data_IF_491927878082
#
_entry.id   IF_491927878082
#
_cell.length_a   1.000
_cell.length_b   1.000
_cell.length_c   1.000
_cell.angle_alpha   90.00
_cell.angle_beta   90.00
_cell.angle_gamma   90.00
#
_symmetry.space_group_name_H-M   'P 1'
#
loop_
_entity.id
_entity.type
_entity.pdbx_description
1 polymer ?
#
# COMPACT_ATOMS: atom_id res chain seq x y z
N UNK A 1 117.24 111.68 -23.29
CA UNK A 1 115.75 111.33 -22.56
C UNK A 1 115.47 110.15 -23.47
N UNK A 2 115.84 109.41 -24.55
CA UNK A 2 115.61 108.66 -25.52
C UNK A 2 115.44 107.48 -24.79
N UNK A 3 116.80 107.37 -23.88
CA UNK A 3 117.68 106.24 -23.36
C UNK A 3 116.15 105.81 -22.26
N UNK A 4 115.70 106.99 -21.16
CA UNK A 4 114.77 106.21 -20.23
C UNK A 4 113.57 105.63 -20.85
N UNK A 5 113.06 106.09 -21.91
CA UNK A 5 111.89 105.97 -22.57
C UNK A 5 112.10 104.37 -22.72
N UNK A 6 112.69 104.50 -23.53
CA UNK A 6 113.02 102.82 -24.26
C UNK A 6 112.87 101.93 -22.76
N UNK A 7 113.93 102.24 -22.07
CA UNK A 7 113.68 101.49 -20.35
C UNK A 7 112.87 100.86 -19.72
N UNK A 8 111.84 102.35 -19.61
CA UNK A 8 110.64 102.04 -18.90
C UNK A 8 109.23 101.41 -19.92
N UNK A 9 108.89 101.67 -21.54
CA UNK A 9 108.96 100.78 -22.28
C UNK A 9 109.37 99.26 -21.78
N UNK A 10 110.13 98.90 -22.04
CA UNK A 10 110.74 96.99 -21.94
C UNK A 10 110.24 96.85 -20.41
N UNK A 11 110.59 97.62 -19.45
CA UNK A 11 109.66 97.21 -17.75
C UNK A 11 108.67 97.27 -18.31
N UNK A 12 107.69 98.01 -18.70
CA UNK A 12 106.22 97.80 -19.21
C UNK A 12 105.51 96.83 -19.74
N UNK A 13 106.65 96.14 -20.87
CA UNK A 13 106.11 95.01 -21.36
C UNK A 13 106.82 93.71 -20.73
N UNK A 14 107.54 94.10 -20.23
CA UNK A 14 108.53 92.71 -18.98
C UNK A 14 107.04 92.95 -17.76
N UNK A 15 106.52 93.69 -17.42
CA UNK A 15 105.67 93.29 -16.08
C UNK A 15 104.80 92.56 -16.45
N UNK A 16 103.69 93.22 -18.03
CA UNK A 16 102.52 92.73 -18.34
C UNK A 16 102.79 91.63 -18.98
N UNK A 17 104.05 91.34 -19.58
CA UNK A 17 104.28 89.69 -19.71
C UNK A 17 104.23 88.77 -18.42
N UNK A 18 104.60 89.22 -17.72
CA UNK A 18 104.97 88.06 -16.38
C UNK A 18 103.62 88.68 -15.79
N UNK A 19 102.30 89.31 -15.43
CA UNK A 19 101.35 89.58 -14.82
C UNK A 19 100.54 88.38 -16.14
N UNK A 20 100.80 88.24 -17.32
CA UNK A 20 100.13 87.72 -18.12
C UNK A 20 100.61 85.88 -18.24
N UNK A 21 101.94 85.93 -17.54
CA UNK A 21 102.60 84.46 -17.38
C UNK A 21 102.03 83.90 -16.28
N UNK A 22 102.16 85.05 -15.12
CA UNK A 22 101.06 84.27 -13.69
C UNK A 22 99.65 84.22 -13.45
N UNK A 23 98.83 85.52 -14.18
CA UNK A 23 97.32 84.72 -15.02
C UNK A 23 97.57 83.63 -15.82
N UNK A 24 98.13 83.02 -16.37
CA UNK A 24 97.81 82.05 -17.33
C UNK A 24 98.50 80.66 -16.34
N UNK A 25 99.78 80.74 -15.50
CA UNK A 25 100.34 79.53 -14.60
C UNK A 25 98.93 79.68 -13.12
N UNK A 26 98.26 80.62 -12.97
CA UNK A 26 96.81 80.57 -11.91
C UNK A 26 96.03 80.17 -12.38
N UNK A 27 95.57 79.93 -13.63
CA UNK A 27 94.28 79.50 -14.37
C UNK A 27 94.70 77.72 -14.55
N UNK A 28 96.32 77.79 -14.92
CA UNK A 28 96.03 76.00 -15.32
C UNK A 28 96.14 75.27 -13.73
N UNK A 29 96.70 75.65 -13.02
CA UNK A 29 96.25 75.23 -11.58
C UNK A 29 94.89 75.07 -11.35
N UNK A 30 94.01 76.62 -11.55
CA UNK A 30 92.77 76.12 -11.08
C UNK A 30 92.03 74.89 -11.87
N UNK A 31 92.16 75.12 -13.22
CA UNK A 31 91.96 73.64 -14.33
C UNK A 31 92.52 72.57 -13.73
N UNK A 32 93.71 72.35 -13.05
CA UNK A 32 94.19 71.01 -12.72
C UNK A 32 93.61 70.73 -11.62
N UNK A 33 93.58 71.25 -10.68
CA UNK A 33 93.12 71.21 -9.17
C UNK A 33 91.50 70.93 -9.15
N UNK A 34 90.19 71.36 -10.15
CA UNK A 34 89.36 71.20 -10.56
C UNK A 34 89.26 69.06 -11.45
N UNK A 35 89.92 69.48 -11.83
CA UNK A 35 90.39 67.85 -12.62
C UNK A 35 90.64 66.92 -11.91
N UNK A 36 91.31 67.08 -10.64
CA UNK A 36 91.53 66.42 -9.87
C UNK A 36 90.64 66.42 -8.81
N UNK A 37 89.78 67.40 -8.26
CA UNK A 37 88.54 67.51 -7.68
C UNK A 37 87.68 66.28 -8.37
N UNK A 38 87.57 66.73 -10.01
CA UNK A 38 86.19 65.69 -10.44
C UNK A 38 86.82 64.79 -10.55
N UNK A 39 88.00 64.24 -11.15
CA UNK A 39 88.44 62.74 -10.81
C UNK A 39 88.10 61.85 -9.24
N UNK A 40 88.80 62.66 -8.57
CA UNK A 40 88.92 62.22 -6.78
C UNK A 40 87.00 62.01 -6.64
N UNK A 41 86.27 62.72 -7.39
CA UNK A 41 84.93 62.87 -6.56
C UNK A 41 83.77 61.62 -7.43
N UNK A 42 84.55 61.45 -8.97
CA UNK A 42 83.97 60.73 -9.83
C UNK A 42 84.28 59.03 -9.03
N UNK A 43 86.00 58.99 -8.73
CA UNK A 43 86.09 57.40 -7.67
C UNK A 43 85.50 57.46 -6.49
N UNK A 44 85.50 58.60 -6.24
CA UNK A 44 84.23 58.24 -4.61
C UNK A 44 82.73 57.92 -4.80
N UNK A 45 82.05 58.20 -6.00
CA UNK A 45 80.54 58.30 -6.28
C UNK A 45 80.71 56.80 -6.90
N UNK A 46 81.93 56.60 -7.71
CA UNK A 46 82.01 55.68 -8.64
C UNK A 46 82.39 54.11 -7.52
N UNK A 47 82.79 53.97 -6.72
CA UNK A 47 83.16 52.84 -5.63
C UNK A 47 82.01 53.36 -4.85
N UNK A 48 81.72 54.22 -4.67
CA UNK A 48 80.63 53.78 -3.25
C UNK A 48 78.76 53.55 -4.26
N UNK A 49 78.76 53.87 -5.19
CA UNK A 49 77.68 53.28 -6.12
C UNK A 49 77.70 51.62 -6.25
N UNK A 50 79.46 51.42 -6.64
CA UNK A 50 79.66 50.28 -7.50
C UNK A 50 79.50 49.61 -6.24
N UNK A 51 79.72 49.96 -4.71
CA UNK A 51 79.81 48.66 -3.97
C UNK A 51 78.30 48.37 -3.21
N UNK A 52 77.79 49.48 -3.41
CA UNK A 52 75.80 49.36 -3.24
C UNK A 52 75.37 48.68 -4.18
N UNK A 53 75.60 48.41 -5.37
CA UNK A 53 75.07 47.76 -6.28
C UNK A 53 75.68 46.30 -6.33
N UNK A 54 77.12 45.96 -6.05
CA UNK A 54 77.82 44.87 -5.99
C UNK A 54 77.06 44.47 -4.66
N UNK A 55 76.30 44.95 -3.45
CA UNK A 55 75.95 44.31 -2.30
C UNK A 55 74.31 43.90 -2.25
N UNK A 56 73.88 44.64 -3.14
CA UNK A 56 72.35 44.62 -3.73
C UNK A 56 72.28 43.39 -4.58
N UNK A 57 73.07 43.44 -5.53
CA UNK A 57 73.59 42.22 -6.42
C UNK A 57 73.42 40.35 -5.91
N UNK A 58 74.04 41.05 -4.71
CA UNK A 58 74.80 39.74 -3.54
C UNK A 58 73.78 39.25 -3.21
N UNK A 59 72.60 39.98 -2.26
CA UNK A 59 71.55 39.57 -1.78
C UNK A 59 70.79 39.04 -2.53
N UNK A 60 70.70 39.48 -4.51
CA UNK A 60 69.65 39.11 -5.31
C UNK A 60 69.89 37.88 -5.35
N UNK A 61 70.92 37.68 -5.23
CA UNK A 61 72.00 36.40 -6.19
C UNK A 61 71.23 35.16 -5.02
N UNK A 62 72.02 35.28 -3.79
CA UNK A 62 71.57 34.71 -2.69
C UNK A 62 70.23 34.27 -2.48
N UNK A 63 69.68 34.93 -3.03
CA UNK A 63 67.78 35.22 -2.74
C UNK A 63 67.20 34.56 -3.81
N UNK A 64 67.84 34.62 -5.33
CA UNK A 64 67.79 33.46 -6.35
C UNK A 64 68.37 32.18 -6.23
N UNK A 65 69.58 31.74 -5.51
CA UNK A 65 70.19 30.81 -5.55
C UNK A 65 69.74 29.83 -4.34
N UNK A 66 68.89 30.87 -3.27
CA UNK A 66 67.95 29.95 -2.22
C UNK A 66 66.98 29.21 -3.10
N UNK A 67 66.64 28.22 -2.64
CA UNK A 67 65.77 27.19 -2.87
C UNK A 67 64.08 27.72 -2.83
N UNK A 68 63.88 29.45 -3.09
CA UNK A 68 62.46 29.93 -3.79
C UNK A 68 62.42 30.56 -1.93
N UNK A 69 63.49 31.21 -1.04
CA UNK A 69 63.33 31.50 0.30
C UNK A 69 62.61 33.21 0.04
N UNK A 70 61.45 33.10 0.19
CA UNK A 70 60.45 34.77 0.27
C UNK A 70 60.64 35.08 1.65
N UNK A 71 61.24 34.14 3.00
CA UNK A 71 61.62 34.80 4.11
C UNK A 71 62.59 36.38 3.95
N UNK A 72 63.14 35.96 3.39
CA UNK A 72 64.34 36.91 3.26
C UNK A 72 63.90 38.12 2.90
N UNK A 73 64.92 39.58 3.09
CA UNK A 73 64.78 40.36 2.73
C UNK A 73 66.15 41.31 2.48
N UNK A 74 66.83 42.34 1.37
CA UNK A 74 67.34 43.15 1.48
C UNK A 74 67.74 44.27 2.49
N UNK A 75 68.17 43.93 3.52
CA UNK A 75 69.00 45.44 3.98
C UNK A 75 70.01 46.27 3.25
N UNK A 76 69.64 47.41 3.09
CA UNK A 76 70.06 48.61 2.46
C UNK A 76 70.31 50.07 2.93
N UNK A 77 71.12 50.08 3.71
CA UNK A 77 71.44 51.01 4.93
C UNK A 77 71.53 52.47 4.08
N UNK A 78 71.93 52.82 3.30
CA UNK A 78 71.85 54.48 2.16
C UNK A 78 70.56 54.87 1.88
N UNK A 79 70.90 56.80 1.60
CA UNK A 79 69.49 56.70 1.70
C UNK A 79 69.62 57.68 0.24
N UNK A 80 69.23 57.07 -1.04
CA UNK A 80 69.24 57.45 -2.20
C UNK A 80 68.41 56.65 -2.81
N UNK A 81 68.84 56.74 -4.32
CA UNK A 81 67.29 56.02 -5.09
C UNK A 81 67.38 54.09 -5.24
N UNK A 82 68.54 53.99 -4.27
CA UNK A 82 69.23 52.43 -4.26
C UNK A 82 68.41 51.96 -3.01
N UNK A 83 67.67 52.73 -2.21
CA UNK A 83 67.06 52.67 -1.26
C UNK A 83 65.66 51.99 -1.68
N UNK A 84 65.02 52.97 -2.46
CA UNK A 84 63.88 53.15 -2.78
C UNK A 84 63.63 51.44 -4.08
N UNK A 85 64.50 51.19 -4.53
CA UNK A 85 64.90 49.61 -5.61
C UNK A 85 64.28 48.71 -3.85
N UNK A 86 65.28 49.05 -3.25
CA UNK A 86 64.85 48.06 -2.86
C UNK A 86 63.93 47.67 -1.23
N UNK A 87 63.18 48.95 -1.52
CA UNK A 87 62.15 48.82 -0.58
C UNK A 87 60.77 48.55 -1.06
N UNK A 88 61.09 48.96 -2.95
CA UNK A 88 59.76 48.21 -3.57
C UNK A 88 60.01 47.03 -3.87
N UNK A 89 61.67 46.29 -4.17
CA UNK A 89 61.61 44.97 -4.34
C UNK A 89 60.88 43.87 -2.95
N UNK A 90 61.70 44.50 -1.68
CA UNK A 90 61.02 44.07 -0.66
C UNK A 90 59.35 44.12 -0.42
N UNK A 91 58.72 44.92 -0.93
CA UNK A 91 57.40 44.99 -0.92
C UNK A 91 56.83 44.01 -2.07
N UNK A 92 57.53 43.77 -3.14
CA UNK A 92 57.37 42.73 -4.22
C UNK A 92 57.40 41.27 -3.84
N UNK A 93 58.62 40.73 -2.61
CA UNK A 93 59.00 39.83 -2.18
C UNK A 93 57.34 39.33 -0.94
N UNK A 94 57.47 40.62 -0.35
CA UNK A 94 56.36 40.38 0.78
C UNK A 94 54.67 40.07 -0.13
N UNK A 95 54.64 40.93 -0.78
CA UNK A 95 53.67 39.84 -1.73
C UNK A 95 53.26 38.56 -2.27
N UNK A 96 54.91 38.03 -3.00
CA UNK A 96 54.61 36.77 -3.18
C UNK A 96 54.54 35.71 -2.23
N UNK A 97 55.35 35.91 -0.85
CA UNK A 97 55.57 35.52 0.55
C UNK A 97 54.18 34.93 0.89
N UNK A 98 52.99 36.41 0.71
CA UNK A 98 51.66 36.13 1.29
C UNK A 98 50.91 34.99 0.45
N UNK A 99 51.43 35.91 -1.05
CA UNK A 99 50.23 34.72 -2.56
C UNK A 99 50.47 33.41 -2.35
N UNK A 100 51.87 33.30 -2.10
CA UNK A 100 52.32 31.63 -1.96
C UNK A 100 51.89 31.13 -0.31
N UNK A 101 51.99 31.73 0.71
CA UNK A 101 51.27 31.57 1.73
C UNK A 101 49.64 30.72 1.92
N UNK A 102 48.99 31.58 0.93
CA UNK A 102 47.81 31.85 0.40
C UNK A 102 47.48 30.66 -0.31
N UNK A 103 48.29 30.04 -1.35
CA UNK A 103 48.33 28.82 -1.98
C UNK A 103 48.70 27.06 -1.57
N UNK A 104 49.62 27.84 -0.46
CA UNK A 104 49.68 26.37 0.29
C UNK A 104 49.01 26.28 1.21
N UNK A 105 47.87 27.39 2.01
CA UNK A 105 46.42 27.11 2.40
C UNK A 105 45.25 26.39 2.03
N UNK A 106 45.30 27.18 0.60
CA UNK A 106 44.14 27.12 -0.09
C UNK A 106 44.58 24.97 -0.53
N UNK A 107 45.64 24.95 -0.65
CA UNK A 107 45.96 23.32 -1.30
C UNK A 107 46.02 22.74 -0.47
N UNK A 108 45.85 22.47 1.07
CA UNK A 108 45.70 22.49 2.25
C UNK A 108 44.32 21.78 2.50
N UNK A 109 43.48 22.89 2.28
CA UNK A 109 41.46 22.91 1.95
C UNK A 109 41.06 21.78 0.63
N UNK A 110 41.86 22.04 -0.57
CA UNK A 110 41.50 20.70 -1.70
C UNK A 110 41.76 19.64 -1.38
N UNK A 111 42.54 19.45 -0.43
CA UNK A 111 42.98 18.16 0.19
C UNK A 111 42.13 17.11 0.99
N UNK A 112 41.96 18.29 1.99
CA UNK A 112 40.87 17.51 2.83
C UNK A 112 39.54 18.26 2.21
N UNK A 113 38.85 18.58 1.05
CA UNK A 113 37.82 18.67 0.49
C UNK A 113 37.81 17.24 -0.45
N UNK A 114 39.26 17.14 -1.44
CA UNK A 114 38.93 15.83 -2.09
C UNK A 114 38.67 14.55 -1.22
N UNK A 115 39.06 14.50 0.32
CA UNK A 115 39.31 12.92 0.83
C UNK A 115 38.35 13.25 1.25
N UNK A 116 37.06 14.12 1.63
CA UNK A 116 35.92 13.66 2.62
C UNK A 116 34.91 13.52 1.16
N UNK A 117 35.08 14.05 0.01
CA UNK A 117 34.59 13.77 -1.48
C UNK A 117 34.61 12.04 -1.59
N UNK A 118 35.65 11.65 -1.57
CA UNK A 118 35.99 9.83 -1.98
C UNK A 118 35.57 9.43 -0.66
N UNK A 119 35.52 9.48 0.55
CA UNK A 119 34.87 8.83 1.73
C UNK A 119 33.41 8.94 1.71
N UNK A 120 32.63 10.49 1.21
CA UNK A 120 31.32 10.41 0.89
C UNK A 120 31.07 9.69 -0.34
N UNK A 121 31.72 9.47 -1.41
CA UNK A 121 31.71 8.70 -2.30
C UNK A 121 31.33 7.35 -1.87
N UNK A 122 32.53 6.65 -1.26
CA UNK A 122 32.47 5.17 -1.13
C UNK A 122 31.46 5.00 -0.06
N UNK A 123 30.98 5.78 1.16
CA UNK A 123 29.40 5.27 1.44
C UNK A 123 28.27 5.27 1.19
N UNK A 124 28.39 6.18 -0.11
CA UNK A 124 26.99 6.75 -0.75
C UNK A 124 26.73 5.32 -1.65
N UNK A 125 28.14 4.54 -2.20
CA UNK A 125 28.25 2.85 -3.13
C UNK A 125 27.92 1.93 -1.80
N UNK A 126 27.93 1.82 -0.76
CA UNK A 126 27.46 1.14 0.11
C UNK A 126 25.86 0.93 0.57
N UNK A 127 25.79 2.09 0.48
CA UNK A 127 24.05 2.66 0.69
C UNK A 127 23.40 2.45 -0.59
N UNK A 128 23.82 2.25 -1.54
CA UNK A 128 22.89 2.25 -3.16
C UNK A 128 22.90 0.95 -3.00
N UNK A 129 24.07 -0.21 -3.23
CA UNK A 129 24.16 -1.38 -2.96
C UNK A 129 22.65 -1.90 -1.84
N UNK A 130 22.94 -1.53 -0.42
CA UNK A 130 21.92 -1.78 0.26
C UNK A 130 20.63 -1.70 -0.09
N UNK A 131 20.36 -0.76 -0.75
CA UNK A 131 19.32 -0.22 -1.63
C UNK A 131 18.55 -0.87 -2.43
N UNK A 132 19.51 -1.11 -3.23
CA UNK A 132 19.59 -2.41 -4.80
C UNK A 132 18.82 -3.67 -3.94
N UNK A 133 19.46 -4.12 -3.11
CA UNK A 133 19.00 -5.44 -2.40
C UNK A 133 17.84 -5.41 -1.57
N UNK A 134 17.14 -4.24 -0.79
CA UNK A 134 15.95 -3.99 -0.35
C UNK A 134 15.04 -4.05 -1.80
N UNK A 135 15.19 -3.06 -2.83
CA UNK A 135 14.03 -3.01 -4.26
C UNK A 135 13.90 -4.58 -4.36
N UNK A 136 15.15 -5.13 -4.77
CA UNK A 136 14.70 -6.15 -5.32
C UNK A 136 14.19 -7.99 -4.18
N UNK A 137 14.09 -7.53 -3.11
CA UNK A 137 13.31 -8.27 -1.49
C UNK A 137 12.13 -7.65 -1.83
N UNK A 138 11.94 -6.40 -1.51
CA UNK A 138 10.41 -5.45 -2.12
C UNK A 138 9.54 -6.14 -3.17
N UNK A 139 10.35 -6.31 -4.33
CA UNK A 139 9.72 -6.81 -5.95
C UNK A 139 9.36 -8.52 -5.43
N UNK A 140 10.25 -9.24 -5.09
CA UNK A 140 9.89 -10.36 -4.21
C UNK A 140 8.80 -10.59 -3.85
N UNK A 141 8.53 -9.91 -2.94
CA UNK A 141 7.35 -9.77 -1.90
C UNK A 141 6.28 -9.16 -2.72
N UNK A 142 6.35 -8.07 -3.69
CA UNK A 142 4.99 -7.65 -4.67
C UNK A 142 4.13 -9.02 -5.78
N UNK A 143 5.77 -9.55 -6.07
CA UNK A 143 5.24 -10.95 -7.13
C UNK A 143 4.60 -11.86 -6.27
N UNK A 144 4.82 -12.29 -5.09
CA UNK A 144 3.95 -12.89 -4.49
C UNK A 144 2.00 -12.55 -3.71
N UNK A 145 2.52 -11.33 -3.66
CA UNK A 145 1.41 -10.19 -3.48
C UNK A 145 -0.07 -10.94 -4.71
N UNK A 146 0.93 -10.43 -5.65
CA UNK A 146 0.21 -10.83 -7.30
C UNK A 146 -0.57 -12.27 -6.81
N UNK A 147 0.34 -12.81 -6.83
CA UNK A 147 -0.18 -14.61 -7.03
C UNK A 147 -1.61 -14.62 -5.54
N UNK A 148 -1.59 -14.38 -4.54
CA UNK A 148 -2.15 -14.15 -3.46
C UNK A 148 -3.36 -13.66 -3.74
N UNK A 149 -3.04 -12.49 -4.82
CA UNK A 149 -4.51 -11.45 -5.34
C UNK A 149 -5.57 -12.78 -6.45
N UNK A 150 -4.80 -13.56 -7.33
CA UNK A 150 -5.19 -14.39 -7.86
C UNK A 150 -6.07 -15.19 -7.73
N UNK A 151 -5.18 -16.22 -6.15
CA UNK A 151 -6.20 -17.09 -5.35
C UNK A 151 -7.11 -16.18 -4.52
N UNK A 152 -7.30 -15.16 -4.48
CA UNK A 152 -8.41 -14.72 -4.06
C UNK A 152 -9.41 -14.51 -4.70
N UNK A 153 -9.13 -13.88 -6.20
CA UNK A 153 -10.09 -13.66 -7.07
C UNK A 153 -10.67 -15.25 -7.34
N UNK A 154 -9.65 -16.43 -7.43
CA UNK A 154 -10.22 -17.85 -7.78
C UNK A 154 -11.34 -18.22 -6.83
N UNK A 155 -11.02 -18.21 -5.49
CA UNK A 155 -11.89 -18.32 -3.94
C UNK A 155 -13.01 -17.41 -4.39
N UNK A 156 -13.17 -16.26 -4.64
CA UNK A 156 -14.39 -15.26 -4.94
C UNK A 156 -15.15 -15.96 -6.34
N UNK A 157 -14.68 -16.06 -6.84
CA UNK A 157 -15.29 -16.98 -8.23
C UNK A 157 -16.04 -18.67 -7.93
N UNK A 158 -15.29 -19.15 -7.58
CA UNK A 158 -15.40 -20.08 -6.67
C UNK A 158 -16.70 -20.53 -5.51
N UNK A 159 -17.00 -19.42 -5.11
CA UNK A 159 -17.78 -18.88 -3.73
C UNK A 159 -18.86 -18.53 -4.94
N UNK A 160 -18.85 -17.75 -6.06
CA UNK A 160 -19.87 -17.31 -6.65
C UNK A 160 -20.39 -18.26 -7.48
N UNK A 161 -20.31 -19.41 -8.22
CA UNK A 161 -20.48 -20.76 -8.52
C UNK A 161 -21.31 -21.57 -7.49
N UNK A 162 -20.81 -21.93 -6.45
CA UNK A 162 -21.55 -22.14 -5.14
C UNK A 162 -22.48 -21.63 -4.61
N UNK A 163 -22.68 -20.34 -4.38
CA UNK A 163 -23.66 -19.55 -4.11
C UNK A 163 -25.07 -19.42 -5.34
N UNK A 164 -24.60 -19.82 -6.51
CA UNK A 164 -25.60 -19.92 -7.77
C UNK A 164 -26.36 -21.77 -7.37
N UNK A 165 -25.40 -22.37 -6.96
CA UNK A 165 -25.88 -23.91 -6.87
C UNK A 165 -26.67 -23.75 -5.55
N UNK A 166 -26.59 -23.11 -4.90
CA UNK A 166 -27.27 -23.15 -3.40
C UNK A 166 -28.79 -22.10 -3.65
N UNK A 167 -28.80 -21.15 -4.58
CA UNK A 167 -30.01 -20.74 -5.18
C UNK A 167 -30.60 -21.42 -5.54
N UNK A 168 -30.10 -22.12 -6.60
CA UNK A 168 -31.16 -23.44 -7.40
C UNK A 168 -32.00 -24.08 -6.40
N UNK A 169 -30.92 -24.69 -5.55
CA UNK A 169 -31.23 -25.64 -4.45
C UNK A 169 -32.31 -25.26 -3.78
N UNK A 170 -32.53 -24.14 -3.39
CA UNK A 170 -33.09 -23.27 -2.21
C UNK A 170 -34.59 -22.88 -3.12
N UNK A 171 -34.53 -22.73 -4.35
CA UNK A 171 -35.83 -22.35 -5.12
C UNK A 171 -36.45 -23.13 -5.47
N UNK A 172 -35.80 -24.47 -6.20
CA UNK A 172 -36.48 -25.93 -5.69
C UNK A 172 -37.06 -26.40 -4.90
N UNK A 173 -36.38 -25.88 -3.21
CA UNK A 173 -37.05 -26.19 -2.56
C UNK A 173 -37.99 -25.75 -1.82
N UNK A 174 -38.00 -24.31 -2.43
CA UNK A 174 -39.33 -23.40 -2.29
C UNK A 174 -40.54 -23.87 -2.88
N UNK A 175 -40.26 -24.18 -4.25
CA UNK A 175 -40.92 -24.96 -5.20
C UNK A 175 -42.27 -26.25 -4.52
N UNK A 176 -40.71 -26.69 -4.04
CA UNK A 176 -41.60 -28.08 -3.36
C UNK A 176 -42.23 -27.80 -2.21
N UNK A 177 -42.23 -26.96 -1.41
CA UNK A 177 -42.76 -26.32 -0.26
C UNK A 177 -44.28 -26.37 -0.53
N UNK A 178 -44.12 -25.22 -1.33
CA UNK A 178 -45.52 -24.62 -2.11
C UNK A 178 -46.37 -26.36 -2.48
N UNK A 179 -45.77 -26.79 -3.16
CA UNK A 179 -46.74 -28.14 -3.62
C UNK A 179 -46.88 -29.20 -2.65
N UNK A 180 -46.18 -29.54 -0.97
CA UNK A 180 -46.78 -29.95 -0.45
C UNK A 180 -48.02 -28.95 0.45
N UNK A 181 -47.92 -27.86 0.39
CA UNK A 181 -49.18 -27.03 1.15
C UNK A 181 -50.55 -27.03 0.55
N UNK A 182 -50.50 -27.12 -0.84
CA UNK A 182 -51.50 -27.70 -1.79
C UNK A 182 -52.01 -29.21 -2.09
N UNK A 183 -50.76 -29.94 -1.64
CA UNK A 183 -50.91 -31.52 -1.46
C UNK A 183 -51.84 -31.64 0.26
N UNK A 184 -51.63 -31.31 1.04
CA UNK A 184 -52.03 -31.37 2.46
C UNK A 184 -53.56 -30.15 2.60
N UNK A 185 -53.50 -29.59 1.59
CA UNK A 185 -54.87 -28.84 1.41
C UNK A 185 -56.13 -29.61 0.79
N UNK A 186 -55.62 -30.36 -0.31
CA UNK A 186 -56.24 -30.77 -1.26
C UNK A 186 -56.49 -32.62 -0.12
N UNK A 187 -55.59 -32.96 0.47
CA UNK A 187 -55.96 -34.04 1.83
C UNK A 187 -57.15 -33.77 2.77
N UNK A 188 -57.35 -32.27 3.22
CA UNK A 188 -57.81 -31.53 4.07
C UNK A 188 -59.43 -31.53 3.62
N UNK A 189 -59.51 -31.05 2.34
CA UNK A 189 -61.34 -30.95 1.69
C UNK A 189 -61.36 -32.89 1.71
N UNK A 190 -60.58 -33.38 1.12
CA UNK A 190 -61.28 -35.44 1.45
C UNK A 190 -61.11 -35.60 2.12
N UNK A 191 -60.75 -35.45 3.44
CA UNK A 191 -61.15 -35.70 4.59
C UNK A 191 -62.64 -34.98 4.93
N UNK A 192 -62.91 -33.58 4.98
CA UNK A 192 -63.89 -33.06 5.01
C UNK A 192 -65.13 -34.00 3.92
N UNK A 193 -64.68 -33.88 2.35
CA UNK A 193 -65.56 -34.73 2.37
C UNK A 193 -66.08 -35.88 2.78
N UNK A 194 -64.88 -36.90 2.83
CA UNK A 194 -65.56 -38.36 3.64
C UNK A 194 -66.27 -37.70 5.05
N UNK A 195 -65.57 -37.42 5.58
CA UNK A 195 -66.50 -37.20 6.92
C UNK A 195 -68.14 -36.30 6.96
N UNK A 196 -68.63 -35.81 5.69
CA UNK A 196 -69.98 -35.65 5.33
C UNK A 196 -70.55 -36.63 4.97
N UNK A 197 -70.14 -38.08 3.99
CA UNK A 197 -70.64 -39.53 3.45
C UNK A 197 -70.61 -39.50 5.00
N UNK A 198 -69.97 -40.33 6.11
CA UNK A 198 -70.33 -40.50 7.10
C UNK A 198 -71.03 -39.83 8.08
N UNK A 199 -71.30 -38.22 8.30
CA UNK A 199 -72.54 -38.03 9.12
C UNK A 199 -74.18 -38.78 7.85
N UNK A 200 -73.74 -38.53 6.71
CA UNK A 200 -75.03 -38.89 5.77
C UNK A 200 -75.02 -40.37 6.21
N UNK A 201 -74.35 -41.45 6.74
CA UNK A 201 -74.64 -42.39 6.43
C UNK A 201 -75.13 -42.89 8.26
N UNK A 202 -74.70 -42.06 9.28
CA UNK A 202 -75.17 -42.14 10.53
C UNK A 202 -76.52 -41.53 10.46
N UNK A 203 -77.09 -40.35 9.88
CA UNK A 203 -78.43 -40.16 9.69
C UNK A 203 -79.34 -41.14 9.02
N UNK A 204 -79.31 -42.18 7.78
CA UNK A 204 -79.37 -43.07 7.75
C UNK A 204 -79.89 -44.07 8.28
N UNK A 205 -79.01 -44.82 8.93
CA UNK A 205 -78.39 -45.58 10.74
C UNK A 205 -79.55 -45.28 11.32
N UNK A 206 -79.97 -43.81 11.79
CA UNK A 206 -81.12 -43.29 12.58
C UNK A 206 -82.47 -43.84 12.10
N UNK A 207 -82.55 -43.40 10.75
CA UNK A 207 -83.61 -43.78 10.21
C UNK A 207 -84.08 -45.18 9.90
N UNK A 208 -83.14 -45.92 9.80
CA UNK A 208 -83.38 -47.46 10.00
C UNK A 208 -84.12 -47.51 11.19
N UNK A 209 -83.18 -46.95 12.07
CA UNK A 209 -83.75 -47.74 13.66
C UNK A 209 -85.14 -46.95 13.69
N UNK A 210 -85.66 -46.19 13.30
CA UNK A 210 -87.14 -45.72 13.66
C UNK A 210 -87.79 -46.65 12.47
N UNK A 211 -88.03 -47.36 11.67
CA UNK A 211 -88.41 -48.28 10.95
C UNK A 211 -88.04 -49.76 11.81
N UNK A 212 -87.45 -49.89 12.39
CA UNK A 212 -87.01 -50.96 13.34
C UNK A 212 -88.06 -51.20 14.23
N UNK A 213 -88.05 -49.67 14.91
CA UNK A 213 -89.10 -49.74 16.48
C UNK A 213 -90.42 -49.57 16.04
N UNK A 214 -90.56 -49.93 14.48
CA UNK A 214 -92.02 -49.42 14.14
C UNK A 214 -91.89 -51.06 13.85
N UNK A 215 -91.29 -52.12 12.88
CA UNK A 215 -91.87 -53.23 12.84
C UNK A 215 -91.75 -53.92 13.88
N UNK A 216 -91.03 -53.47 15.55
CA UNK A 216 -90.86 -54.28 16.57
C UNK A 216 -92.44 -53.73 17.13
N UNK A 217 -92.98 -53.32 16.93
CA UNK A 217 -94.16 -52.13 17.50
C UNK A 217 -95.37 -53.34 16.84
N UNK A 218 -95.12 -53.44 15.48
CA UNK A 218 -95.66 -54.41 14.49
C UNK A 218 -95.64 -55.81 15.09
N UNK A 219 -94.61 -56.31 15.01
CA UNK A 219 -94.18 -57.59 15.70
C UNK A 219 -95.09 -58.37 17.28
N UNK A 220 -94.60 -57.06 17.96
CA UNK A 220 -95.90 -57.17 19.49
C UNK A 220 -97.57 -57.21 19.48
N UNK A 221 -97.71 -56.31 18.45
CA UNK A 221 -99.31 -56.34 18.03
C UNK A 221 -99.78 -57.49 17.27
N UNK A 222 -98.82 -58.34 16.33
CA UNK A 222 -98.85 -59.52 15.77
C UNK A 222 -98.92 -60.32 16.96
N UNK A 223 -97.89 -60.24 17.80
CA UNK A 223 -97.61 -61.28 18.78
C UNK A 223 -99.52 -61.64 19.58
N UNK A 224 -100.01 -60.12 20.04
CA UNK A 224 -100.84 -60.02 20.96
C UNK A 224 -102.03 -60.89 20.09
N UNK A 225 -102.51 -60.14 18.98
CA UNK A 225 -103.07 -60.51 17.98
C UNK A 225 -103.21 -62.10 18.15
N UNK A 226 -102.16 -62.99 17.75
CA UNK A 226 -102.14 -64.18 17.58
C UNK A 226 -102.92 -65.15 19.22
N UNK A 227 -102.13 -64.52 19.53
CA UNK A 227 -102.29 -64.97 21.53
C UNK A 227 -104.13 -65.00 21.37
N UNK A 228 -104.41 -64.14 20.92
CA UNK A 228 -105.84 -63.63 21.37
C UNK A 228 -106.64 -64.58 20.24
N UNK A 229 -106.42 -64.61 19.28
CA UNK A 229 -106.88 -65.75 18.42
C UNK A 229 -106.79 -67.19 18.82
N UNK A 230 -105.67 -67.68 19.21
CA UNK A 230 -105.23 -68.93 19.51
C UNK A 230 -105.87 -69.08 21.47
N UNK A 231 -106.22 -68.53 22.09
CA UNK A 231 -107.39 -68.24 23.11
C UNK A 231 -108.19 -68.58 22.55
N UNK A 232 -109.22 -67.78 21.23
CA UNK A 232 -110.52 -68.22 21.46
C UNK A 232 -110.67 -69.51 20.07
N UNK A 233 -109.28 -70.04 19.00
CA UNK A 233 -108.96 -71.37 18.88
C UNK A 233 -109.60 -72.31 20.12
N UNK A 234 -109.06 -72.13 20.98
CA UNK A 234 -109.09 -72.85 22.33
C UNK A 234 -110.37 -73.27 22.47
N UNK A 235 -111.19 -72.07 23.00
CA UNK A 235 -112.31 -71.94 23.21
C UNK A 235 -113.31 -72.35 22.21
N UNK A 236 -113.42 -72.91 20.95
CA UNK A 236 -114.36 -73.19 19.89
C UNK A 236 -113.85 -74.70 19.68
N UNK A 237 -113.03 -75.22 20.58
CA UNK A 237 -112.71 -76.72 20.75
C UNK A 237 -112.62 -77.46 19.87
N UNK A 238 -113.00 -78.90 19.51
CA UNK A 238 -112.33 -79.65 18.08
C UNK A 238 -112.72 -78.77 16.87
N UNK A 239 -113.57 -78.10 16.95
CA UNK A 239 -113.58 -77.05 15.36
C UNK A 239 -112.89 -75.49 15.42
N UNK A 240 -112.06 -75.37 16.75
CA UNK A 240 -111.39 -74.36 16.27
C UNK A 240 -109.56 -75.02 15.84
N UNK A 241 -109.29 -76.17 16.03
CA UNK A 241 -108.12 -76.84 15.90
C UNK A 241 -106.68 -76.54 14.70
N UNK A 242 -107.69 -76.24 13.95
CA UNK A 242 -106.97 -75.69 12.56
C UNK A 242 -106.15 -74.53 13.08
N UNK A 243 -107.27 -73.54 13.55
CA UNK A 243 -107.34 -71.94 13.70
C UNK A 243 -105.99 -72.02 14.99
N UNK A 244 -105.90 -73.05 15.89
CA UNK A 244 -105.42 -73.01 16.60
C UNK A 244 -103.54 -72.97 16.18
N UNK A 245 -103.58 -73.96 15.33
CA UNK A 245 -101.85 -74.39 15.13
C UNK A 245 -101.55 -72.59 13.69
N UNK A 246 -102.66 -72.61 13.15
CA UNK A 246 -101.96 -71.45 12.54
C UNK A 246 -101.78 -70.17 13.59
N UNK A 247 -102.67 -69.72 14.71
CA UNK A 247 -102.46 -68.61 15.11
C UNK A 247 -100.93 -68.77 16.14
N UNK A 248 -100.49 -70.48 16.33
CA UNK A 248 -99.57 -70.23 17.56
C UNK A 248 -98.46 -70.18 16.47
N UNK A 249 -98.26 -70.81 15.00
CA UNK A 249 -97.10 -70.64 14.08
C UNK A 249 -97.14 -68.90 13.93
N UNK A 250 -98.22 -68.40 13.56
CA UNK A 250 -98.29 -66.52 13.34
C UNK A 250 -97.69 -65.90 14.62
N UNK A 251 -97.43 -66.79 16.01
CA UNK A 251 -96.98 -65.99 17.32
C UNK A 251 -95.52 -66.21 17.03
N UNK A 252 -95.20 -67.56 16.75
CA UNK A 252 -93.72 -67.80 16.59
C UNK A 252 -93.47 -67.40 15.58
N UNK A 253 -93.77 -67.10 14.35
CA UNK A 253 -93.33 -65.86 13.35
C UNK A 253 -92.75 -64.32 14.04
N UNK A 254 -93.96 -63.82 14.90
CA UNK A 254 -93.63 -62.51 15.46
C UNK A 254 -92.96 -62.49 16.68
N UNK A 255 -92.74 -63.68 17.47
CA UNK A 255 -91.23 -63.88 17.92
C UNK A 255 -90.17 -63.61 17.14
N UNK A 256 -90.19 -64.25 16.79
CA UNK A 256 -88.89 -64.31 15.59
C UNK A 256 -88.44 -62.77 15.02
N UNK A 257 -89.97 -62.56 14.84
CA UNK A 257 -89.80 -60.80 13.96
C UNK A 257 -88.94 -60.14 14.84
N UNK A 258 -89.37 -59.94 16.14
CA UNK A 258 -88.89 -59.18 17.27
C UNK A 258 -87.34 -59.50 17.21
N UNK A 259 -87.14 -60.80 17.46
CA UNK A 259 -85.68 -60.77 17.96
C UNK A 259 -85.16 -60.73 17.25
N UNK A 260 -85.31 -60.67 15.44
CA UNK A 260 -84.24 -60.36 14.61
C UNK A 260 -84.38 -59.09 14.30
N UNK A 261 -85.26 -58.39 14.90
CA UNK A 261 -85.26 -56.77 14.87
C UNK A 261 -84.49 -56.09 15.92
N UNK A 262 -84.44 -56.83 17.71
CA UNK A 262 -83.83 -56.75 18.41
C UNK A 262 -82.17 -56.52 17.79
N UNK A 263 -81.94 -58.33 17.24
CA UNK A 263 -80.72 -58.01 16.85
C UNK A 263 -79.69 -57.40 15.86
N UNK A 264 -80.74 -56.80 14.98
CA UNK A 264 -80.69 -55.58 13.82
C UNK A 264 -80.18 -54.38 14.62
N UNK A 265 -81.21 -53.82 15.40
CA UNK A 265 -81.28 -52.54 16.19
C UNK A 265 -79.67 -52.59 16.92
N UNK A 266 -79.37 -53.71 17.57
CA UNK A 266 -78.35 -53.46 18.44
C UNK A 266 -76.77 -53.25 17.33
N UNK A 267 -76.75 -54.07 16.07
CA UNK A 267 -76.14 -53.82 15.02
C UNK A 267 -75.78 -52.40 14.66
N UNK A 268 -77.45 -51.52 14.09
CA UNK A 268 -77.24 -50.20 14.13
C UNK A 268 -77.09 -49.42 15.49
N UNK A 269 -77.06 -50.01 16.32
CA UNK A 269 -76.47 -48.43 17.43
C UNK A 269 -74.86 -48.98 17.28
N UNK A 270 -74.12 -50.14 17.39
CA UNK A 270 -73.00 -50.54 17.03
C UNK A 270 -72.43 -49.59 15.74
N UNK A 271 -72.84 -49.49 14.69
CA UNK A 271 -72.58 -49.00 13.40
C UNK A 271 -72.65 -47.42 13.17
N UNK A 272 -73.58 -46.74 14.48
CA UNK A 272 -73.65 -45.29 14.65
C UNK A 272 -72.53 -44.99 15.47
N UNK A 273 -72.14 -46.09 16.51
CA UNK A 273 -71.10 -45.47 17.56
C UNK A 273 -69.81 -45.33 16.54
N UNK A 274 -69.74 -46.84 16.11
CA UNK A 274 -68.05 -46.85 14.93
C UNK A 274 -68.08 -45.43 14.17
N UNK A 275 -69.50 -44.76 13.52
CA UNK A 275 -69.55 -43.63 12.70
C UNK A 275 -68.87 -42.48 13.57
N UNK A 276 -69.49 -42.15 14.21
CA UNK A 276 -69.08 -41.44 15.24
C UNK A 276 -67.58 -40.80 15.99
N UNK A 277 -67.11 -42.43 15.90
CA UNK A 277 -65.69 -41.97 16.36
C UNK A 277 -64.70 -42.09 15.19
N UNK A 278 -65.53 -42.21 13.99
CA UNK A 278 -64.76 -41.90 12.27
C UNK A 278 -64.95 -40.83 12.37
N UNK A 279 -65.72 -40.08 12.17
CA UNK A 279 -65.40 -38.35 12.41
C UNK A 279 -65.39 -37.81 13.34
N UNK A 280 -64.94 -38.25 14.53
CA UNK A 280 -63.94 -37.51 15.34
C UNK A 280 -62.63 -37.83 14.99
N UNK A 281 -62.23 -39.13 14.88
CA UNK A 281 -60.84 -39.34 14.32
C UNK A 281 -60.63 -38.40 12.69
N UNK A 282 -61.56 -38.23 11.49
CA UNK A 282 -61.38 -37.53 10.87
C UNK A 282 -61.27 -36.06 11.44
N UNK A 283 -62.17 -35.25 11.84
CA UNK A 283 -61.50 -34.07 12.44
C UNK A 283 -60.05 -34.02 13.35
N UNK A 284 -59.69 -34.84 13.98
CA UNK A 284 -58.60 -34.23 14.27
C UNK A 284 -57.46 -34.69 13.42
N UNK A 285 -57.79 -35.48 12.37
CA UNK A 285 -56.71 -35.53 11.32
C UNK A 285 -56.27 -34.32 10.01
N UNK A 286 -57.77 -33.88 10.10
CA UNK A 286 -57.55 -32.04 9.75
C UNK A 286 -56.92 -31.22 10.85
N UNK A 287 -56.84 -31.14 11.58
CA UNK A 287 -56.60 -30.38 12.65
C UNK A 287 -54.87 -30.66 12.64
N UNK A 288 -54.98 -31.78 12.57
CA UNK A 288 -52.80 -32.22 12.23
C UNK A 288 -52.40 -32.24 10.72
N UNK A 289 -53.20 -32.12 10.14
CA UNK A 289 -52.89 -31.82 8.74
C UNK A 289 -52.80 -30.33 8.67
N UNK A 290 -53.84 -28.78 9.42
CA UNK A 290 -53.19 -27.96 9.60
C UNK A 290 -52.13 -27.43 10.51
N UNK A 291 -51.67 -27.83 11.46
CA UNK A 291 -50.19 -28.07 11.81
C UNK A 291 -49.05 -28.28 11.09
N UNK A 292 -49.24 -29.80 10.27
CA UNK A 292 -48.73 -29.94 8.91
C UNK A 292 -48.42 -28.57 7.95
N UNK A 293 -49.56 -27.92 7.42
CA UNK A 293 -49.30 -26.37 6.65
C UNK A 293 -48.64 -25.18 7.08
N UNK A 294 -48.86 -25.30 8.47
CA UNK A 294 -47.89 -24.19 9.24
C UNK A 294 -46.57 -24.66 9.28
N UNK A 295 -46.37 -25.65 9.77
CA UNK A 295 -44.73 -26.21 10.11
C UNK A 295 -43.66 -26.13 8.18
N UNK A 296 -45.23 -26.03 7.20
CA UNK A 296 -44.36 -26.15 6.12
C UNK A 296 -44.34 -24.95 5.36
N UNK A 297 -45.20 -24.10 6.16
CA UNK A 297 -45.11 -22.55 5.89
C UNK A 297 -43.87 -21.79 6.27
N UNK A 298 -44.15 -22.09 7.98
CA UNK A 298 -42.44 -21.82 8.31
C UNK A 298 -41.29 -22.07 7.69
N UNK A 299 -41.54 -23.64 7.19
CA UNK A 299 -40.14 -24.27 6.26
C UNK A 299 -39.78 -23.45 5.34
N UNK A 300 -40.55 -22.94 4.45
CA UNK A 300 -40.80 -21.62 3.36
C UNK A 300 -40.21 -20.66 3.77
N UNK A 301 -41.01 -20.08 4.56
CA UNK A 301 -39.94 -18.68 5.06
C UNK A 301 -38.54 -18.78 5.09
N UNK A 302 -38.16 -19.90 5.90
CA UNK A 302 -36.52 -20.02 6.14
C UNK A 302 -36.21 -20.10 4.96
N UNK A 303 -36.16 -20.63 3.47
CA UNK A 303 -36.06 -21.25 2.21
C UNK A 303 -35.91 -19.61 1.62
N UNK A 304 -36.95 -18.61 2.20
CA UNK A 304 -36.75 -17.16 1.45
C UNK A 304 -35.94 -16.54 2.59
N UNK A 305 -35.60 -16.10 3.43
CA UNK A 305 -34.05 -16.12 3.79
C UNK A 305 -32.91 -16.66 3.64
N UNK A 306 -32.80 -17.94 3.91
CA UNK A 306 -31.29 -18.39 2.94
C UNK A 306 -31.48 -17.95 1.09
N UNK A 307 -32.39 -17.88 0.45
CA UNK A 307 -32.23 -16.99 -0.81
C UNK A 307 -31.48 -16.01 -0.93
N UNK A 308 -32.42 -14.96 0.44
CA UNK A 308 -31.66 -13.34 0.18
C UNK A 308 -30.55 -13.75 0.76
N UNK A 309 -29.72 -14.32 1.86
CA UNK A 309 -28.83 -14.47 2.13
C UNK A 309 -27.59 -14.91 1.01
N UNK A 310 -28.00 -15.77 0.60
CA UNK A 310 -27.33 -16.47 -0.95
C UNK A 310 -26.87 -15.02 -2.03
N UNK A 311 -28.18 -14.45 -2.37
CA UNK A 311 -27.97 -13.14 -3.23
C UNK A 311 -27.07 -12.26 -2.73
N UNK A 312 -26.95 -11.74 -1.18
CA UNK A 312 -25.98 -10.90 -1.07
C UNK A 312 -24.61 -11.69 -0.80
N UNK A 313 -24.41 -12.96 -0.65
CA UNK A 313 -23.03 -13.35 -0.58
C UNK A 313 -22.78 -13.07 -2.15
N UNK A 314 -23.75 -13.51 -2.84
CA UNK A 314 -23.27 -13.48 -4.51
C UNK A 314 -22.52 -12.00 -4.74
N UNK A 315 -23.58 -10.61 -4.42
CA UNK A 315 -22.90 -9.67 -4.51
C UNK A 315 -21.64 -8.77 -4.05
N UNK A 316 -21.83 -9.88 -2.72
CA UNK A 316 -19.86 -9.72 -2.36
C UNK A 316 -18.88 -10.44 -3.15
N UNK A 317 -19.13 -11.27 -3.63
CA UNK A 317 -18.29 -12.38 -4.54
C UNK A 317 -17.77 -11.08 -5.72
N UNK A 318 -18.97 -10.75 -6.25
CA UNK A 318 -18.72 -9.55 -6.91
C UNK A 318 -17.72 -8.44 -7.16
N UNK A 319 -18.06 -8.02 -5.65
CA UNK A 319 -17.20 -6.78 -5.32
C UNK A 319 -15.76 -7.19 -4.91
N UNK A 320 -15.78 -8.17 -4.52
CA UNK A 320 -14.28 -9.31 -3.99
C UNK A 320 -13.57 -9.11 -5.18
N UNK A 321 -14.15 -9.72 -6.34
CA UNK A 321 -13.40 -9.58 -7.52
C UNK A 321 -12.66 -8.01 -8.92
N UNK A 322 -14.13 -7.41 -8.39
CA UNK A 322 -13.68 -6.20 -8.78
C UNK A 322 -12.42 -5.61 -7.87
N UNK A 323 -12.32 -5.91 -6.58
CA UNK A 323 -11.65 -5.11 -5.94
C UNK A 323 -10.10 -5.91 -6.30
N UNK A 324 -10.28 -7.35 -6.12
CA UNK A 324 -9.31 -7.90 -6.35
C UNK A 324 -8.02 -7.73 -7.68
N UNK A 325 -8.98 -7.12 -8.97
CA UNK A 325 -9.15 -6.81 -10.40
C UNK A 325 -8.39 -5.46 -9.83
N UNK A 326 -8.30 -4.37 -9.15
CA UNK A 326 -7.95 -2.95 -8.97
C UNK A 326 -6.49 -3.33 -8.02
N UNK A 327 -6.16 -4.41 -7.22
CA UNK A 327 -5.38 -4.96 -6.88
C UNK A 327 -4.12 -5.59 -7.50
N UNK A 328 -4.64 -6.14 -8.26
CA UNK A 328 -3.73 -6.67 -9.43
C UNK A 328 -3.30 -5.17 -10.55
N UNK A 329 -3.85 -4.46 -10.76
CA UNK A 329 -3.34 -3.62 -11.65
C UNK A 329 -2.77 -2.50 -10.52
N UNK A 330 -2.86 -2.01 -9.37
CA UNK A 330 -2.03 -1.75 -8.21
C UNK A 330 -0.47 -2.35 -8.35
N UNK A 331 -0.71 -3.50 -8.05
CA UNK A 331 0.58 -4.35 -7.94
C UNK A 331 1.86 -4.69 -8.99
N UNK A 332 1.01 -4.01 -10.47
CA UNK A 332 1.37 -3.85 -11.33
C UNK A 332 2.25 -2.67 -11.79
N UNK A 333 1.83 -1.66 -11.05
CA UNK A 333 2.03 -0.16 -11.14
C UNK A 333 3.27 0.52 -10.46
N UNK A 334 3.24 -0.66 -8.99
CA UNK A 334 4.09 -0.75 -7.83
C UNK A 334 5.59 -1.78 -8.42
N UNK A 335 5.53 -2.49 -9.41
CA UNK A 335 5.98 -3.41 -10.04
C UNK A 335 7.01 -2.52 -10.86
N UNK A 336 6.63 -1.71 -11.68
CA UNK A 336 6.37 -0.80 -12.67
C UNK A 336 7.63 0.66 -11.73
N UNK A 337 7.21 1.15 -10.65
CA UNK A 337 8.20 1.95 -9.48
C UNK A 337 8.99 0.80 -9.22
N UNK A 338 8.75 -0.09 -9.07
CA UNK A 338 10.17 -0.85 -8.66
C UNK A 338 11.11 -0.97 -9.56
N UNK A 339 10.95 -0.85 -10.75
CA UNK A 339 12.05 -1.11 -11.70
C UNK A 339 12.52 0.32 -11.92
N UNK A 340 12.06 1.36 -11.68
CA UNK A 340 12.56 2.82 -12.57
C UNK A 340 13.22 2.89 -11.00
N UNK A 341 13.04 2.82 -9.81
CA UNK A 341 14.09 2.84 -8.46
C UNK A 341 15.30 2.02 -8.56
N UNK A 342 14.85 0.71 -9.35
CA UNK A 342 16.47 0.15 -9.63
C UNK A 342 17.03 0.96 -10.74
N UNK A 343 16.63 1.18 -12.02
CA UNK A 343 17.38 1.99 -12.63
C UNK A 343 17.86 3.51 -12.30
N UNK A 344 17.29 4.09 -11.09
CA UNK A 344 17.92 5.36 -10.64
C UNK A 344 18.63 5.24 -9.24
N UNK A 345 18.65 3.71 -8.81
CA UNK A 345 20.24 3.04 -7.95
C UNK A 345 21.26 3.12 -8.97
N UNK A 346 20.91 2.53 -10.34
CA UNK A 346 21.79 2.41 -11.20
C UNK A 346 22.88 3.49 -11.59
N UNK A 347 21.79 4.35 -12.02
CA UNK A 347 22.74 6.18 -12.34
C UNK A 347 23.62 6.34 -11.07
N UNK A 348 22.50 6.41 -9.70
CA UNK A 348 23.27 7.27 -8.95
C UNK A 348 24.67 6.32 -8.41
N UNK A 349 24.84 5.50 -8.61
CA UNK A 349 26.00 4.44 -8.53
C UNK A 349 27.07 4.93 -9.65
N UNK A 350 27.11 5.10 -10.62
CA UNK A 350 27.22 5.57 -12.02
C UNK A 350 28.03 6.76 -11.51
N UNK A 351 27.06 8.13 -11.22
CA UNK A 351 27.53 9.10 -10.76
C UNK A 351 28.22 9.35 -9.33
N UNK A 352 28.10 8.58 -8.90
CA UNK A 352 29.22 8.49 -6.94
C UNK A 352 30.26 7.79 -7.59
N UNK A 353 30.64 6.74 -9.13
CA UNK A 353 31.74 6.42 -8.86
C UNK A 353 32.37 7.35 -9.62
N UNK A 354 31.65 8.36 -10.82
CA UNK A 354 32.57 9.67 -11.28
C UNK A 354 33.16 10.38 -10.24
N UNK A 355 32.49 10.67 -9.69
CA UNK A 355 32.38 11.57 -7.73
C UNK A 355 33.59 11.28 -7.31
N UNK A 356 33.66 9.90 -7.57
CA UNK A 356 35.33 9.15 -6.64
C UNK A 356 36.53 9.33 -7.56
N UNK A 357 35.99 9.39 -9.24
CA UNK A 357 37.20 9.81 -9.81
C UNK A 357 37.56 11.15 -9.98
N UNK A 358 36.95 12.26 -9.81
CA UNK A 358 37.21 13.78 -9.69
C UNK A 358 37.73 13.60 -8.68
N UNK A 359 37.18 13.02 -7.33
CA UNK A 359 38.00 13.37 -6.17
C UNK A 359 39.35 12.86 -5.87
N UNK A 360 39.76 11.93 -6.63
CA UNK A 360 41.19 11.46 -6.97
C UNK A 360 42.28 12.39 -8.07
N UNK A 361 41.34 13.17 -8.82
CA UNK A 361 42.01 13.63 -9.61
C UNK A 361 42.82 15.27 -9.09
N UNK A 362 41.39 15.52 -8.31
CA UNK A 362 41.80 17.01 -7.83
C UNK A 362 43.09 16.79 -6.01
N UNK A 363 42.79 15.04 -5.72
CA UNK A 363 43.87 15.29 -5.28
C UNK A 363 45.31 14.75 -5.67
N UNK A 364 45.45 14.58 -7.15
CA UNK A 364 46.51 14.48 -7.67
C UNK A 364 46.85 15.66 -8.43
N UNK A 365 45.86 16.50 -8.42
CA UNK A 365 46.16 18.29 -8.83
C UNK A 365 46.69 18.97 -7.66
N UNK A 366 46.12 18.57 -6.52
CA UNK A 366 46.40 19.37 -5.14
C UNK A 366 47.88 19.03 -5.01
N UNK A 367 48.62 17.37 -5.08
CA UNK A 367 49.55 17.39 -4.59
C UNK A 367 51.20 17.95 -5.40
N UNK A 368 50.29 18.01 -6.70
CA UNK A 368 51.48 18.81 -7.82
C UNK A 368 51.23 20.12 -7.38
N UNK A 369 50.26 20.80 -6.96
CA UNK A 369 50.52 22.20 -6.29
C UNK A 369 51.27 22.33 -5.32
N UNK A 370 50.75 21.42 -4.40
CA UNK A 370 51.81 21.27 -3.23
C UNK A 370 53.29 21.12 -3.13
N UNK A 371 53.87 20.04 -4.83
CA UNK A 371 55.12 20.03 -5.11
C UNK A 371 55.83 21.69 -5.46
N UNK A 372 54.91 22.22 -5.94
CA UNK A 372 55.49 23.85 -6.55
C UNK A 372 55.23 24.76 -6.04
N UNK A 373 54.32 24.76 -4.90
CA UNK A 373 54.50 26.07 -3.97
C UNK A 373 55.02 25.06 -2.55
N UNK A 374 55.78 24.29 -2.47
CA UNK A 374 56.63 23.87 -1.80
C UNK A 374 57.94 24.11 -1.89
N UNK A 375 58.19 24.70 -3.81
CA UNK A 375 59.96 24.66 -3.89
C UNK A 375 60.10 26.56 -3.42
N UNK A 376 58.51 27.30 -2.41
CA UNK A 376 58.68 28.22 -2.15
C UNK A 376 59.07 28.18 -0.21
N UNK A 377 60.05 28.97 0.16
CA UNK A 377 59.65 28.88 1.38
C UNK A 377 58.84 30.34 2.01
N UNK A 378 57.72 29.86 1.94
CA UNK A 378 56.86 31.20 3.02
C UNK A 378 56.79 30.67 4.30
#
# INVERSE_FOLDING_TARGET
MRNAMESRLTQAIDDTTAASSEAATVSVTIVVVALVVLIALSLIIGRSVSGSLQQIISSLRNMASGEGDLTSRIEYTGKDELRDLVDQFNRFVEKLHKSFATIQQDIGELNGVATHLGSTSRTNLERISQQAQAISSTRNSVEELVKSVEEVAGFASSASDQTQDASKFATTGQQKVEGNIQTIQRLMAEIENTASLVNQFDEFSVKVGGLLETIQTVAEQTNLLALNAAIEAARAGEHGRGFAVVADEVRGLAVRTHKATEEIQQVISELSKASGAAVHSMQGSVDMARQGVDATTESGEVLRKILENVQQISELNEQIAAATYEQSTTFSEVTGHMGDMHRNAEAVMESTDELDTVSRKIQDVSNGLQSVAGQFRV
#
